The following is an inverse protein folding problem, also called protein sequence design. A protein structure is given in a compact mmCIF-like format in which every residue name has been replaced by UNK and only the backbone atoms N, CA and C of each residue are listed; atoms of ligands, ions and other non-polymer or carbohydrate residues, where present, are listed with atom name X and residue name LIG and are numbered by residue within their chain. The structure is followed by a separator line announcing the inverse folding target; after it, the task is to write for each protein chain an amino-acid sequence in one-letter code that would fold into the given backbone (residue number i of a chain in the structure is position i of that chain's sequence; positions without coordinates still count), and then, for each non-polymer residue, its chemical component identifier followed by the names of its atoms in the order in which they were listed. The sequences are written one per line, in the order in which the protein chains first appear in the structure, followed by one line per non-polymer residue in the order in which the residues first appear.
data_IF_405532085739
#
_entry.id   IF_405532085739
#
_cell.length_a   1.000
_cell.length_b   1.000
_cell.length_c   1.000
_cell.angle_alpha   90.00
_cell.angle_beta   90.00
_cell.angle_gamma   90.00
#
_symmetry.space_group_name_H-M   'P 1'
#
loop_
_entity.id
_entity.type
_entity.pdbx_description
1 polymer ?
#
# COMPACT_ATOMS: atom_id res chain seq x y z
N UNK A 1 -3.87 20.42 -1.69
CA UNK A 1 -3.81 21.71 -2.41
C UNK A 1 -4.76 22.16 -3.37
N UNK A 2 -5.45 23.11 -3.31
CA UNK A 2 -6.65 23.44 -4.15
C UNK A 2 -6.38 24.26 -5.55
N UNK A 3 -6.60 23.81 -6.67
CA UNK A 3 -6.22 24.61 -7.47
C UNK A 3 -7.37 26.19 -8.07
N UNK A 4 -6.78 27.14 -8.51
CA UNK A 4 -7.71 28.10 -9.40
C UNK A 4 -7.36 28.28 -9.98
N UNK A 5 -8.38 28.20 -11.04
CA UNK A 5 -8.68 28.42 -12.70
C UNK A 5 -9.67 29.57 -13.09
N UNK A 6 -9.05 30.39 -13.73
CA UNK A 6 -10.11 31.63 -14.31
C UNK A 6 -11.02 31.09 -15.86
N UNK A 7 -11.88 31.60 -16.12
CA UNK A 7 -12.53 31.01 -17.18
C UNK A 7 -12.46 30.86 -18.31
N UNK A 8 -10.96 31.24 -18.79
CA UNK A 8 -10.18 30.75 -19.80
C UNK A 8 -9.15 29.21 -19.56
N UNK A 9 -9.74 28.50 -18.57
CA UNK A 9 -8.83 27.58 -17.79
C UNK A 9 -7.55 27.57 -17.88
N UNK A 10 -7.05 28.86 -17.47
CA UNK A 10 -5.50 28.99 -17.00
C UNK A 10 -5.83 28.82 -15.62
N UNK A 11 -4.41 28.31 -15.22
CA UNK A 11 -4.33 27.91 -13.64
C UNK A 11 -3.84 29.67 -13.14
N UNK A 12 -4.73 30.00 -12.23
CA UNK A 12 -4.14 31.73 -11.73
C UNK A 12 -3.54 31.21 -9.97
N UNK A 13 -3.84 30.06 -9.43
CA UNK A 13 -3.01 30.05 -8.25
C UNK A 13 -3.75 28.87 -7.40
N UNK A 14 -2.74 28.64 -6.21
CA UNK A 14 -2.80 27.09 -5.54
C UNK A 14 -3.23 27.58 -4.10
N UNK A 15 -4.03 27.36 -3.57
CA UNK A 15 -4.00 27.32 -2.08
C UNK A 15 -3.47 25.91 -1.51
N UNK A 16 -2.44 26.06 -0.91
CA UNK A 16 -1.85 24.96 -0.06
C UNK A 16 -2.26 25.04 1.77
N UNK A 17 -2.69 23.71 1.85
CA UNK A 17 -3.03 23.49 3.62
C UNK A 17 -2.16 22.56 4.52
N UNK A 18 -1.52 22.64 5.62
CA UNK A 18 -0.64 21.73 5.80
C UNK A 18 -1.13 21.86 6.89
N UNK A 19 -0.87 20.23 7.56
CA UNK A 19 -1.63 20.30 8.83
C UNK A 19 -1.30 18.66 8.91
N UNK A 20 -1.30 17.97 10.29
CA UNK A 20 -1.51 16.88 10.37
C UNK A 20 -2.82 16.00 10.52
N UNK A 21 -2.71 14.71 10.08
CA UNK A 21 -4.07 13.92 10.48
C UNK A 21 -4.54 13.99 11.98
N UNK A 22 -5.69 13.63 12.10
CA UNK A 22 -6.22 14.06 13.59
C UNK A 22 -6.33 12.21 14.01
N UNK A 23 -6.20 11.71 15.16
CA UNK A 23 -6.21 10.52 15.64
C UNK A 23 -7.84 9.92 14.96
N UNK A 24 -9.04 10.92 14.60
CA UNK A 24 -10.09 10.60 13.69
C UNK A 24 -9.76 9.96 12.54
N UNK A 25 -9.11 10.52 11.95
CA UNK A 25 -8.23 10.01 10.67
C UNK A 25 -8.07 8.70 10.81
N UNK A 26 -7.15 8.50 11.81
CA UNK A 26 -6.13 6.79 11.89
C UNK A 26 -7.96 5.94 11.86
N UNK A 27 -8.55 6.24 12.80
CA UNK A 27 -9.81 5.14 13.80
C UNK A 27 -10.78 5.22 13.45
N UNK A 28 -11.48 6.24 12.58
CA UNK A 28 -12.53 6.24 11.64
C UNK A 28 -12.43 5.21 10.24
N UNK A 29 -13.80 4.77 10.12
CA UNK A 29 -14.37 3.72 8.75
C UNK A 29 -13.65 4.77 7.96
N UNK A 30 -13.37 3.92 6.62
CA UNK A 30 -12.53 4.54 5.25
C UNK A 30 -13.65 5.03 4.65
N UNK A 31 -15.06 4.72 5.10
CA UNK A 31 -16.10 5.24 4.45
C UNK A 31 -16.55 6.89 4.94
N UNK A 32 -15.90 6.86 6.03
CA UNK A 32 -16.26 8.25 7.09
C UNK A 32 -15.28 9.35 6.80
N UNK A 33 -14.18 9.08 5.77
CA UNK A 33 -13.24 9.61 5.10
C UNK A 33 -13.37 10.44 3.87
N UNK A 34 -13.64 11.19 3.83
CA UNK A 34 -14.27 11.74 2.18
C UNK A 34 -13.07 11.24 1.27
N UNK A 35 -11.88 11.63 1.46
CA UNK A 35 -11.15 11.11 0.56
C UNK A 35 -10.71 9.90 -0.22
N UNK A 36 -10.59 9.06 1.39
CA UNK A 36 -10.68 7.75 1.02
C UNK A 36 -11.94 7.12 0.73
N UNK A 37 -13.04 7.52 1.06
CA UNK A 37 -14.57 6.54 0.91
C UNK A 37 -14.33 7.24 -0.59
N UNK A 38 -13.73 8.20 -1.43
CA UNK A 38 -13.76 8.24 -2.98
C UNK A 38 -13.39 7.02 -3.36
N UNK A 39 -11.79 6.30 -2.81
CA UNK A 39 -10.77 5.58 -3.44
C UNK A 39 -11.36 4.09 -3.46
N UNK A 40 -12.13 4.31 -2.23
CA UNK A 40 -12.64 2.74 -1.94
C UNK A 40 -13.66 2.49 -2.87
N UNK A 41 -14.81 3.58 -3.16
CA UNK A 41 -15.78 3.63 -4.53
C UNK A 41 -15.39 3.15 -5.50
N UNK A 42 -14.43 4.01 -5.86
CA UNK A 42 -13.15 3.44 -7.14
C UNK A 42 -13.10 2.29 -7.12
N UNK A 43 -12.78 1.85 -6.85
CA UNK A 43 -11.94 0.49 -6.59
C UNK A 43 -13.41 -0.76 -6.24
N UNK A 44 -14.25 -0.26 -5.38
CA UNK A 44 -15.26 -1.55 -5.94
C UNK A 44 -16.31 -1.15 -6.82
N UNK A 45 -16.08 0.13 -7.50
CA UNK A 45 -17.22 0.12 -8.86
C UNK A 45 -16.24 -0.14 -9.98
N UNK A 46 -14.75 -0.28 -9.85
CA UNK A 46 -14.48 -0.63 -10.75
C UNK A 46 -13.49 -2.39 -11.01
N UNK A 47 -13.99 -2.95 -10.25
CA UNK A 47 -13.74 -4.10 -9.85
C UNK A 47 -14.86 -5.12 -10.46
N UNK A 48 -16.03 -4.57 -10.63
CA UNK A 48 -16.80 -5.41 -11.38
C UNK A 48 -17.72 -6.52 -10.56
N UNK A 49 -17.42 -6.79 -9.36
CA UNK A 49 -17.64 -7.57 -8.87
C UNK A 49 -19.33 -7.20 -7.93
N UNK A 50 -20.30 -8.08 -8.11
CA UNK A 50 -21.05 -8.30 -7.46
C UNK A 50 -21.48 -7.71 -6.31
N UNK A 51 -22.64 -6.37 -5.76
CA UNK A 51 -22.83 -5.92 -4.96
C UNK A 51 -23.06 -6.51 -3.67
N UNK A 52 -23.81 -7.55 -3.61
CA UNK A 52 -23.84 -8.62 -2.68
C UNK A 52 -23.06 -9.88 -2.57
N UNK A 53 -21.93 -9.98 -3.55
CA UNK A 53 -21.11 -11.31 -3.57
C UNK A 53 -20.08 -10.83 -1.94
N UNK A 54 -19.56 -11.95 -1.99
CA UNK A 54 -18.30 -12.29 -0.85
C UNK A 54 -17.25 -11.84 -1.21
N UNK A 55 -17.03 -11.67 -2.75
CA UNK A 55 -15.51 -10.76 -3.01
C UNK A 55 -15.85 -9.46 -3.14
N UNK A 56 -16.86 -8.78 -3.20
CA UNK A 56 -17.11 -7.30 -2.52
C UNK A 56 -16.91 -6.59 -1.35
N UNK A 57 -17.25 -7.70 -0.54
CA UNK A 57 -17.06 -7.96 1.17
C UNK A 57 -15.67 -8.22 1.14
N UNK A 58 -14.87 -9.00 1.32
CA UNK A 58 -13.29 -9.08 1.10
C UNK A 58 -12.86 -8.32 0.81
N UNK A 59 -13.13 -7.39 -0.56
CA UNK A 59 -12.22 -6.09 -1.13
C UNK A 59 -12.33 -4.97 0.13
N UNK A 60 -13.82 -4.84 -0.03
CA UNK A 60 -14.15 -3.67 0.88
C UNK A 60 -13.22 -4.04 2.51
N UNK A 61 -13.33 -5.21 3.21
CA UNK A 61 -12.29 -5.12 4.49
C UNK A 61 -11.07 -5.11 3.93
N UNK A 62 -10.56 -5.63 2.63
CA UNK A 62 -8.92 -5.34 2.51
C UNK A 62 -8.53 -3.24 2.62
N UNK A 63 -9.29 -3.05 1.78
CA UNK A 63 -9.40 -1.49 2.09
C UNK A 63 -9.53 -1.19 3.66
N UNK A 64 -10.62 -1.20 4.44
CA UNK A 64 -10.58 -0.89 5.60
C UNK A 64 -9.05 -1.37 6.59
N UNK A 65 -8.48 -1.93 6.18
CA UNK A 65 -7.54 -2.62 6.94
C UNK A 65 -6.06 -2.56 6.20
N UNK A 66 -6.45 -1.56 5.20
CA UNK A 66 -4.94 -1.18 4.77
C UNK A 66 -3.98 -0.21 5.18
N UNK A 67 -2.91 0.15 5.13
CA UNK A 67 -2.07 1.39 6.23
C UNK A 67 -2.70 2.32 5.91
N UNK A 68 -3.45 3.33 6.89
CA UNK A 68 -4.18 4.46 6.91
C UNK A 68 -3.06 5.31 6.52
N UNK A 69 -1.61 5.67 6.49
CA UNK A 69 -0.76 6.91 6.09
C UNK A 69 -0.79 6.53 4.45
N UNK A 70 -0.56 5.19 4.19
CA UNK A 70 -0.62 4.54 2.58
C UNK A 70 -1.75 4.83 1.87
N UNK A 71 -2.62 4.66 2.50
CA UNK A 71 -4.38 4.99 2.04
C UNK A 71 -4.21 6.48 1.54
N UNK A 72 -3.73 7.43 2.35
CA UNK A 72 -4.14 8.60 2.50
C UNK A 72 -3.18 9.26 0.86
N UNK A 73 -2.26 8.63 0.57
CA UNK A 73 -1.54 8.86 0.13
C UNK A 73 -1.37 8.16 -1.73
N UNK A 74 -1.94 6.73 -1.55
CA UNK A 74 -2.21 6.34 -2.70
C UNK A 74 -2.65 6.67 -3.48
N UNK A 75 -2.98 6.64 -4.92
CA UNK A 75 -3.65 7.33 -6.05
C UNK A 75 -4.71 5.88 -6.04
N UNK A 76 -5.95 6.30 -6.78
CA UNK A 76 -7.05 5.77 -7.49
C UNK A 76 -6.52 4.55 -8.20
N UNK A 77 -6.03 4.28 -8.52
CA UNK A 77 -5.37 3.29 -9.59
C UNK A 77 -4.68 2.31 -9.38
N UNK A 78 -3.90 2.61 -8.11
CA UNK A 78 -1.96 2.04 -7.31
C UNK A 78 -3.40 0.74 -6.39
N UNK A 79 -4.09 1.40 -5.65
CA UNK A 79 -4.94 1.14 -4.66
C UNK A 79 -5.87 0.04 -5.57
N UNK A 80 -6.40 0.67 -6.97
CA UNK A 80 -7.35 -0.56 -7.27
C UNK A 80 -6.23 -1.73 -7.77
N UNK A 81 -4.79 -1.58 -8.44
CA UNK A 81 -4.04 -2.58 -9.10
C UNK A 81 -3.71 -3.81 -7.27
N UNK A 82 -3.10 -2.93 -6.38
CA UNK A 82 -2.75 -3.47 -5.43
C UNK A 82 -3.83 -4.13 -4.59
N UNK A 83 -4.87 -3.60 -4.58
CA UNK A 83 -6.42 -4.54 -4.04
C UNK A 83 -6.82 -5.49 -4.74
N UNK A 84 -6.73 -5.53 -5.73
CA UNK A 84 -7.69 -6.61 -6.84
C UNK A 84 -6.11 -7.41 -6.65
N UNK A 85 -5.24 -7.45 -6.69
CA UNK A 85 -3.81 -8.55 -6.44
C UNK A 85 -3.72 -9.41 -4.81
N UNK A 86 -4.30 -8.17 -3.87
CA UNK A 86 -4.46 -8.99 -2.63
C UNK A 86 -5.92 -9.77 -2.19
N UNK A 87 -6.80 -9.50 -3.44
CA UNK A 87 -8.17 -10.55 -3.41
C UNK A 87 -8.02 -11.66 -3.71
N UNK A 88 -6.66 -12.00 -4.88
CA UNK A 88 -6.19 -12.74 -5.89
C UNK A 88 -5.46 -13.79 -4.83
N UNK A 89 -4.61 -13.46 -3.86
CA UNK A 89 -3.85 -13.65 -2.87
C UNK A 89 -4.79 -14.59 -1.36
N UNK A 90 -6.28 -14.22 -1.80
CA UNK A 90 -6.99 -14.86 -0.46
C UNK A 90 -7.84 -16.38 -1.54
N UNK A 91 -6.85 -16.47 -2.55
CA UNK A 91 -7.16 -17.65 -3.03
C UNK A 91 -6.03 -18.68 -2.94
N UNK A 92 -4.89 -18.08 -3.19
CA UNK A 92 -3.76 -18.60 -3.87
C UNK A 92 -2.40 -18.54 -2.10
N UNK A 93 -2.24 -19.35 -1.26
CA UNK A 93 -1.57 -18.73 -0.06
C UNK A 93 -0.05 -18.57 -0.69
N UNK A 94 0.47 -17.68 -1.11
CA UNK A 94 1.96 -17.61 -1.54
C UNK A 94 2.75 -16.23 -1.03
N UNK A 95 3.68 -15.82 -1.26
CA UNK A 95 4.21 -14.98 -1.24
C UNK A 95 3.91 -14.00 -1.61
N UNK A 96 4.23 -13.05 -1.55
CA UNK A 96 3.63 -11.31 -2.74
C UNK A 96 4.53 -10.06 -2.26
N UNK A 97 4.67 -9.45 -3.08
CA UNK A 97 5.01 -7.86 -2.99
C UNK A 97 3.99 -7.25 -3.66
N UNK A 98 3.95 -5.94 -2.87
CA UNK A 98 3.32 -4.83 -3.59
C UNK A 98 3.92 -3.66 -3.39
N UNK A 99 4.51 -2.76 -4.38
CA UNK A 99 5.32 -1.73 -3.92
C UNK A 99 4.93 -0.44 -4.33
N UNK A 100 4.86 0.34 -3.68
CA UNK A 100 4.13 1.91 -4.30
C UNK A 100 5.72 2.87 -3.87
N UNK A 101 6.15 3.73 -5.01
CA UNK A 101 6.97 4.50 -4.25
C UNK A 101 6.23 6.26 -4.40
N UNK A 102 7.02 6.58 -3.26
CA UNK A 102 6.29 8.01 -2.69
C UNK A 102 6.50 8.86 -4.08
N UNK A 103 5.62 10.18 -3.94
CA UNK A 103 5.61 10.84 -4.72
C UNK A 103 7.03 12.16 -5.26
N UNK A 104 7.17 12.03 -3.67
CA UNK A 104 8.43 12.79 -3.97
C UNK A 104 9.69 12.05 -3.66
N UNK A 105 9.39 10.39 -4.10
CA UNK A 105 11.08 10.00 -3.91
C UNK A 105 11.67 9.19 -2.85
N UNK A 106 11.21 9.63 -1.66
CA UNK A 106 11.70 9.93 -0.62
C UNK A 106 11.89 8.55 0.48
N UNK A 107 10.55 7.82 -0.57
CA UNK A 107 10.67 6.27 0.45
C UNK A 107 9.61 5.40 -0.23
N UNK A 108 9.57 3.73 -0.07
CA UNK A 108 9.08 2.85 -1.06
C UNK A 108 8.13 2.17 0.22
N UNK A 109 6.75 2.26 0.38
CA UNK A 109 5.68 1.47 0.94
C UNK A 109 5.74 0.23 -0.10
N UNK A 110 6.51 -0.89 1.20
CA UNK A 110 6.07 -2.24 0.67
C UNK A 110 5.19 -3.34 1.67
N UNK A 111 4.25 -3.64 0.91
CA UNK A 111 3.43 -4.82 1.29
C UNK A 111 4.18 -5.95 1.34
N UNK A 112 4.39 -6.88 2.56
CA UNK A 112 4.74 -8.25 1.78
C UNK A 112 3.89 -9.10 2.94
N UNK A 113 3.03 -10.43 1.96
CA UNK A 113 2.39 -11.27 2.42
C UNK A 113 3.37 -12.61 2.57
N UNK A 114 3.09 -13.20 3.67
CA UNK A 114 4.31 -14.76 3.46
C UNK A 114 3.79 -15.41 4.34
N UNK A 115 3.53 -16.82 4.06
CA UNK A 115 2.89 -17.72 4.86
C UNK A 115 3.21 -17.42 6.42
N UNK A 116 2.14 -17.99 7.41
CA UNK A 116 2.01 -17.54 8.75
C UNK A 116 2.93 -18.63 9.50
N UNK A 117 3.15 -19.71 8.82
CA UNK A 117 3.61 -20.78 9.20
C UNK A 117 5.22 -20.44 9.38
N UNK A 118 5.04 -19.81 8.20
CA UNK A 118 6.68 -19.34 7.93
C UNK A 118 7.17 -18.14 8.63
N UNK A 119 6.39 -17.57 9.47
CA UNK A 119 6.76 -16.74 9.84
C UNK A 119 7.52 -16.25 10.78
N UNK A 120 8.45 -15.91 11.10
CA UNK A 120 9.37 -15.21 12.15
C UNK A 120 10.22 -14.15 12.03
N UNK A 121 10.88 -13.90 12.99
CA UNK A 121 11.47 -12.52 13.07
C UNK A 121 13.05 -12.73 12.04
N UNK A 122 13.29 -13.50 12.02
CA UNK A 122 14.85 -13.78 11.38
C UNK A 122 13.98 -13.67 9.83
N UNK A 123 13.24 -13.83 9.43
CA UNK A 123 12.58 -14.09 8.16
C UNK A 123 12.40 -12.39 7.88
N UNK A 124 11.37 -11.74 8.66
CA UNK A 124 11.04 -10.52 8.59
C UNK A 124 12.37 -9.53 8.34
N UNK A 125 13.47 -9.94 9.00
CA UNK A 125 14.89 -9.13 9.13
C UNK A 125 15.46 -9.08 7.82
N UNK A 126 15.94 -10.32 6.93
CA UNK A 126 16.23 -10.77 6.00
C UNK A 126 14.79 -10.27 4.89
N UNK A 127 13.71 -10.41 5.05
CA UNK A 127 13.41 -9.76 4.18
C UNK A 127 13.63 -8.28 4.24
N UNK A 128 13.24 -7.31 4.88
CA UNK A 128 13.99 -6.08 4.94
C UNK A 128 14.79 -5.28 4.91
N UNK A 129 16.30 -6.21 4.95
CA UNK A 129 17.60 -6.22 4.37
C UNK A 129 17.61 -6.08 2.78
N UNK A 130 16.64 -6.94 2.22
CA UNK A 130 16.61 -7.55 0.84
C UNK A 130 15.88 -6.20 0.26
N UNK A 131 14.60 -5.57 0.99
CA UNK A 131 14.09 -4.39 0.16
C UNK A 131 15.07 -3.40 0.21
N UNK A 132 16.18 -2.85 1.53
CA UNK A 132 16.64 -2.24 2.00
C UNK A 132 17.78 -1.81 1.01
N UNK A 133 18.00 -3.68 0.55
CA UNK A 133 19.83 -3.26 -0.47
C UNK A 133 19.23 -2.99 -1.89
N UNK A 134 17.46 -3.73 -2.35
CA UNK A 134 17.36 -3.49 -4.10
C UNK A 134 16.46 -1.97 -4.10
N UNK A 135 16.63 -1.31 -2.99
CA UNK A 135 15.99 0.24 -3.37
C UNK A 135 16.64 1.04 -2.98
N UNK A 136 18.51 0.83 -2.69
CA UNK A 136 19.09 1.73 -2.09
C UNK A 136 18.54 2.47 -0.89
N UNK A 137 18.10 1.87 0.08
CA UNK A 137 17.60 2.30 1.50
C UNK A 137 19.07 2.80 2.58
N UNK A 138 18.28 3.35 3.49
CA UNK A 138 19.44 4.12 3.98
C UNK A 138 18.22 3.34 5.16
N UNK A 139 17.40 3.37 5.94
CA UNK A 139 16.79 2.58 7.09
C UNK A 139 15.49 2.32 6.59
N UNK A 140 14.73 1.36 7.19
CA UNK A 140 13.62 0.78 7.18
C UNK A 140 12.84 0.87 8.14
N UNK A 141 11.06 1.05 8.55
CA UNK A 141 10.18 0.78 9.47
C UNK A 141 9.44 -0.23 8.69
N UNK A 142 9.02 -0.76 9.97
CA UNK A 142 8.02 -2.01 9.50
C UNK A 142 6.68 -2.04 10.81
N UNK A 143 5.66 -2.90 10.27
CA UNK A 143 4.93 -2.91 11.19
C UNK A 143 4.07 -4.36 10.50
N UNK A 144 3.64 -5.17 11.51
CA UNK A 144 3.19 -6.51 11.16
C UNK A 144 1.54 -6.59 11.63
N UNK A 145 1.11 -7.54 10.32
CA UNK A 145 -0.54 -7.55 10.88
C UNK A 145 -0.54 -8.58 10.60
N UNK A 146 -1.30 -9.24 11.97
CA UNK A 146 -1.91 -10.56 11.87
C UNK A 146 -3.22 -10.67 12.28
N UNK A 147 -4.01 -11.41 11.17
CA UNK A 147 -5.31 -11.60 10.69
C UNK A 147 -5.82 -13.13 10.78
N UNK A 148 -7.12 -13.07 10.72
CA UNK A 148 -7.57 -14.72 10.94
C UNK A 148 -7.13 -15.18 9.73
N UNK A 149 -6.41 -14.25 8.35
CA UNK A 149 -5.44 -15.53 7.07
C UNK A 149 -4.09 -16.06 7.43
N UNK A 150 -4.03 -17.05 6.96
CA UNK A 150 -3.26 -17.60 6.59
C UNK A 150 -1.97 -17.16 6.08
N UNK A 151 -1.72 -15.93 5.68
CA UNK A 151 -1.21 -14.90 5.33
C UNK A 151 -0.70 -14.29 6.53
N UNK A 152 0.63 -13.32 6.76
CA UNK A 152 0.92 -12.66 7.53
C UNK A 152 1.06 -11.24 6.79
N UNK A 153 1.27 -9.95 6.63
CA UNK A 153 1.15 -8.79 6.13
C UNK A 153 1.97 -8.22 6.99
N UNK A 154 3.21 -8.23 6.26
CA UNK A 154 4.26 -7.00 6.68
C UNK A 154 4.31 -5.58 5.65
N UNK A 155 3.89 -4.39 6.54
CA UNK A 155 4.49 -3.28 6.05
C UNK A 155 5.41 -2.39 6.54
N UNK A 156 6.64 -2.53 5.14
CA UNK A 156 8.07 -1.81 5.29
C UNK A 156 8.14 -0.26 4.76
N UNK A 157 8.53 0.60 5.47
CA UNK A 157 8.74 1.95 4.97
C UNK A 157 10.54 1.79 4.80
N UNK A 158 10.50 2.07 3.46
CA UNK A 158 12.35 2.26 2.87
C UNK A 158 12.37 3.26 2.79
N UNK A 159 13.33 4.11 3.43
CA UNK A 159 13.59 5.58 3.23
C UNK A 159 14.73 5.30 2.21
N UNK A 160 14.57 6.53 1.65
CA UNK A 160 16.09 6.51 -0.13
C UNK A 160 15.98 7.72 0.28
N UNK A 161 17.36 8.12 -0.32
CA UNK A 161 17.84 9.15 -1.11
C UNK A 161 17.08 9.44 -2.41
N UNK A 162 16.09 10.85 -2.40
CA UNK A 162 15.81 10.77 -3.42
C UNK A 162 16.31 10.90 -5.01
N UNK A 163 17.73 11.16 -4.69
CA UNK A 163 18.97 11.59 -5.71
C UNK A 163 19.35 9.98 -6.48
N UNK A 164 19.61 9.28 -5.53
CA UNK A 164 20.12 7.84 -5.22
C UNK A 164 19.27 6.74 -5.33
N UNK A 165 17.92 6.83 -5.16
CA UNK A 165 16.74 5.79 -5.60
C UNK A 165 16.65 5.34 -7.03
N UNK A 166 17.43 3.47 -6.25
CA UNK A 166 17.12 2.70 -7.37
C UNK A 166 15.73 2.15 -7.54
N UNK A 167 15.42 1.94 -9.00
CA UNK A 167 14.36 1.25 -9.38
C UNK A 167 14.44 -0.06 -9.90
N UNK A 168 14.11 -1.11 -8.70
CA UNK A 168 14.67 -2.53 -8.93
C UNK A 168 13.19 -2.74 -9.59
N UNK A 169 13.13 -4.19 -11.02
CA UNK A 169 12.10 -4.83 -10.94
C UNK A 169 10.98 -5.28 -9.77
N UNK A 170 9.83 -5.12 -9.81
CA UNK A 170 9.63 -5.39 -8.44
C UNK A 170 9.24 -7.01 -8.45
N UNK A 171 9.04 -7.78 -9.57
CA UNK A 171 9.10 -9.52 -9.52
C UNK A 171 10.54 -9.73 -9.15
N UNK A 172 11.64 -9.62 -9.57
CA UNK A 172 12.57 -9.58 -9.09
C UNK A 172 13.32 -9.89 -7.36
N UNK A 173 12.52 -9.07 -6.91
CA UNK A 173 12.69 -8.71 -5.13
C UNK A 173 11.60 -9.37 -5.15
N UNK A 174 10.08 -9.98 -5.67
CA UNK A 174 9.05 -10.84 -5.23
C UNK A 174 10.13 -11.78 -5.51
N UNK A 175 10.63 -12.81 -6.59
CA UNK A 175 11.40 -13.77 -6.24
C UNK A 175 12.68 -14.28 -4.97
N UNK A 176 13.29 -13.14 -5.06
CA UNK A 176 14.01 -13.45 -4.03
C UNK A 176 13.49 -13.10 -2.68
N UNK A 177 12.35 -12.81 -1.99
CA UNK A 177 11.28 -12.87 -0.91
C UNK A 177 10.86 -14.69 -1.12
N UNK A 178 10.22 -14.80 -1.90
CA UNK A 178 10.23 -16.49 -2.49
C UNK A 178 10.75 -17.16 -2.12
N UNK A 179 12.46 -17.03 -1.95
CA UNK A 179 13.13 -18.09 -1.80
C UNK A 179 13.72 -18.22 -0.35
N UNK A 180 13.59 -16.90 0.55
CA UNK A 180 13.78 -16.49 1.73
C UNK A 180 12.58 -17.23 2.35
N UNK A 181 11.48 -17.59 1.98
CA UNK A 181 10.04 -18.41 2.55
C UNK A 181 10.14 -20.00 2.07
N UNK A 182 11.17 -20.39 1.56
CA UNK A 182 10.97 -21.81 1.37
C UNK A 182 11.83 -22.34 2.58
#
# INVERSE_FOLDING_TARGET
FVRHWNANSQLTGETCLVGLFSAGAYNRSVVDIPGSRQKLQHVLTRSGLPEQGHGIKVLHNLIERYPRDDLFQITKNELYDTAMGMLELQERQRTRLFVRRDRFSRFFSCLVFVPRDRFNSDLRQKIGDTLMRSYGGQSYEFNVYFSESVLTRIHYLISVDPLTAVSTETKQIESQIEELTR
#
